data_IF_488202829084
#
_entry.id   IF_488202829084
#
_cell.length_a   1.000
_cell.length_b   1.000
_cell.length_c   1.000
_cell.angle_alpha   90.00
_cell.angle_beta   90.00
_cell.angle_gamma   90.00
#
_symmetry.space_group_name_H-M   'P 1'
#
loop_
_entity.id
_entity.type
_entity.pdbx_description
1 polymer ?
#
# COMPACT_ATOMS: atom_id res chain seq x y z
N UNK A 1 -4.31 -32.43 -9.69
CA UNK A 1 -4.40 -31.30 -8.12
C UNK A 1 -2.99 -31.84 -7.51
N UNK A 2 -1.90 -31.60 -7.59
CA UNK A 2 -1.17 -32.14 -6.67
C UNK A 2 -1.28 -31.83 -4.91
N UNK A 3 -1.03 -32.81 -4.07
CA UNK A 3 -1.64 -32.80 -2.81
C UNK A 3 -1.31 -31.44 -2.18
N UNK A 4 -2.04 -30.94 -2.11
CA UNK A 4 -1.87 -29.90 -1.06
C UNK A 4 -1.76 -30.00 0.29
N UNK A 5 -1.61 -29.80 1.44
CA UNK A 5 -1.74 -30.06 2.50
C UNK A 5 -3.34 -30.26 2.83
N UNK A 6 -4.10 -31.12 3.59
CA UNK A 6 -5.55 -31.67 3.63
C UNK A 6 -5.67 -30.12 4.69
N UNK A 7 -5.27 -29.30 5.69
CA UNK A 7 -5.56 -28.06 6.36
C UNK A 7 -5.99 -26.84 5.34
N UNK A 8 -5.44 -26.92 4.26
CA UNK A 8 -5.78 -25.98 3.02
C UNK A 8 -6.35 -26.37 1.87
N UNK A 9 -7.64 -25.46 1.56
CA UNK A 9 -8.65 -25.70 0.77
C UNK A 9 -8.81 -24.06 -0.85
N UNK A 10 -8.02 -24.82 -1.35
CA UNK A 10 -7.83 -23.81 -2.85
C UNK A 10 -9.12 -23.75 -3.81
N UNK A 11 -9.84 -22.70 -3.51
CA UNK A 11 -11.37 -22.27 -4.50
C UNK A 11 -10.34 -21.76 -5.49
N UNK A 12 -10.93 -22.45 -6.71
CA UNK A 12 -10.75 -21.46 -7.94
C UNK A 12 -11.83 -20.29 -8.62
N UNK A 13 -11.61 -19.67 -8.42
CA UNK A 13 -12.71 -18.48 -9.44
C UNK A 13 -13.14 -18.27 -10.65
N UNK A 14 -14.13 -18.26 -11.07
CA UNK A 14 -14.34 -17.94 -12.47
C UNK A 14 -13.28 -17.12 -13.02
N UNK A 15 -12.82 -17.43 -14.83
CA UNK A 15 -12.05 -15.65 -15.26
C UNK A 15 -13.07 -15.00 -15.29
N UNK A 16 -11.76 -13.72 -15.35
CA UNK A 16 -11.78 -12.25 -15.79
C UNK A 16 -12.91 -11.68 -14.39
N UNK A 17 -12.71 -12.62 -13.33
CA UNK A 17 -13.65 -11.83 -11.87
C UNK A 17 -12.62 -11.13 -11.04
N UNK A 18 -11.22 -10.63 -11.25
CA UNK A 18 -9.91 -10.60 -10.49
C UNK A 18 -10.33 -9.49 -9.79
N UNK A 19 -10.99 -8.19 -10.27
CA UNK A 19 -11.26 -7.14 -9.63
C UNK A 19 -12.30 -7.25 -8.53
N UNK A 20 -13.47 -8.46 -9.25
CA UNK A 20 -14.47 -8.20 -8.47
C UNK A 20 -14.50 -9.33 -7.39
N UNK A 21 -13.47 -10.02 -7.08
CA UNK A 21 -13.50 -10.97 -5.88
C UNK A 21 -12.32 -11.13 -5.58
N UNK A 22 -10.98 -10.46 -5.94
CA UNK A 22 -10.30 -10.39 -5.16
C UNK A 22 -10.24 -9.38 -3.82
N UNK A 23 -9.76 -10.03 -2.53
CA UNK A 23 -10.15 -8.59 -1.70
C UNK A 23 -9.10 -7.25 -1.46
N UNK A 24 -7.93 -7.98 -2.48
CA UNK A 24 -6.68 -7.20 -2.56
C UNK A 24 -7.19 -6.03 -3.11
N UNK A 25 -7.64 -5.90 -4.27
CA UNK A 25 -8.41 -5.06 -5.48
C UNK A 25 -9.79 -4.64 -4.88
N UNK A 26 -10.45 -5.03 -3.73
CA UNK A 26 -11.15 -4.23 -3.39
C UNK A 26 -10.86 -3.15 -2.68
N UNK A 27 -10.23 -2.97 -1.58
CA UNK A 27 -10.16 -1.98 -1.53
C UNK A 27 -8.46 -1.73 -0.41
N UNK A 28 -8.15 -2.67 -0.35
CA UNK A 28 -7.01 -3.16 0.80
C UNK A 28 -5.78 -2.25 -0.01
N UNK A 29 -5.61 -2.45 -1.40
CA UNK A 29 -4.01 -1.95 -1.94
C UNK A 29 -4.72 -0.49 -2.19
N UNK A 30 -5.89 0.03 -2.23
CA UNK A 30 -5.92 1.34 -2.34
C UNK A 30 -5.65 2.24 -0.67
N UNK A 31 -6.43 1.49 0.20
CA UNK A 31 -6.11 1.95 1.45
C UNK A 31 -4.15 2.29 2.32
N UNK A 32 -3.88 0.87 1.39
CA UNK A 32 -2.46 1.10 1.73
C UNK A 32 -1.73 2.20 0.80
N UNK A 33 -1.98 2.30 -0.05
CA UNK A 33 -1.60 3.18 -1.01
C UNK A 33 -1.32 4.07 -0.08
N UNK A 34 -2.85 5.17 -0.27
CA UNK A 34 -2.99 5.99 0.60
C UNK A 34 -2.26 6.35 1.95
N UNK A 35 -2.45 5.56 2.50
CA UNK A 35 -1.53 5.14 3.80
C UNK A 35 0.32 5.56 3.60
N UNK A 36 0.16 5.14 2.77
CA UNK A 36 1.90 5.13 2.30
C UNK A 36 2.33 6.70 1.98
N UNK A 37 1.31 7.07 1.00
CA UNK A 37 1.42 8.16 -0.02
C UNK A 37 1.38 9.88 1.42
N UNK A 38 0.12 9.47 1.98
CA UNK A 38 0.24 10.44 3.03
C UNK A 38 1.44 10.33 3.88
N UNK A 39 2.07 9.82 4.39
CA UNK A 39 3.30 9.47 5.10
C UNK A 39 4.65 9.67 4.16
N UNK A 40 4.58 9.72 3.16
CA UNK A 40 5.95 10.47 1.77
C UNK A 40 5.45 11.73 1.76
N UNK A 41 4.44 12.27 1.96
CA UNK A 41 4.23 13.69 1.56
C UNK A 41 4.43 14.25 2.51
N UNK A 42 4.07 14.28 3.76
CA UNK A 42 4.41 14.64 5.04
C UNK A 42 6.48 14.92 5.47
N UNK A 43 6.74 13.62 5.11
CA UNK A 43 8.00 13.19 4.88
C UNK A 43 8.71 14.71 3.88
N UNK A 44 8.36 14.68 3.04
CA UNK A 44 8.89 15.41 1.82
C UNK A 44 8.28 16.86 2.32
N UNK A 45 7.27 17.17 2.23
CA UNK A 45 6.92 18.41 3.07
C UNK A 45 7.80 19.08 4.18
N UNK A 46 8.26 18.11 5.15
CA UNK A 46 8.77 18.64 5.99
C UNK A 46 10.16 18.45 5.99
N UNK A 47 10.77 18.34 4.39
CA UNK A 47 12.34 18.11 4.39
C UNK A 47 11.97 19.61 3.25
N UNK A 48 11.34 19.92 2.58
CA UNK A 48 11.02 21.40 2.12
C UNK A 48 11.22 22.24 2.97
N UNK A 49 10.46 22.31 4.07
CA UNK A 49 10.01 23.18 4.97
C UNK A 49 11.52 23.34 5.66
N UNK A 50 12.40 22.65 6.01
CA UNK A 50 13.63 22.20 6.85
C UNK A 50 14.70 22.51 5.84
N UNK A 51 15.04 22.32 4.31
CA UNK A 51 15.91 23.11 3.36
C UNK A 51 15.85 24.37 2.85
N UNK A 52 16.91 24.86 3.44
CA UNK A 52 16.91 26.47 3.13
C UNK A 52 17.22 26.40 1.73
N UNK A 53 16.87 27.04 0.42
CA UNK A 53 17.21 27.70 -0.86
C UNK A 53 18.45 27.97 -0.77
N UNK A 54 19.32 26.71 -1.75
CA UNK A 54 20.54 27.23 -2.36
C UNK A 54 20.76 27.59 -3.30
N UNK A 55 21.92 28.54 -3.95
CA UNK A 55 21.88 28.93 -5.06
C UNK A 55 22.59 28.00 -5.54
N UNK A 56 22.84 26.42 -5.95
CA UNK A 56 22.66 25.24 -6.58
C UNK A 56 21.40 25.13 -7.02
N UNK A 57 21.19 25.02 -8.68
CA UNK A 57 20.08 25.11 -9.36
C UNK A 57 18.74 23.65 -8.91
N UNK A 58 19.32 23.24 -7.77
CA UNK A 58 18.56 21.68 -7.26
C UNK A 58 16.91 22.44 -6.23
N UNK A 59 15.78 21.89 -6.82
CA UNK A 59 15.01 22.12 -5.32
C UNK A 59 15.08 21.37 -4.63
N UNK A 60 15.02 21.38 -3.46
CA UNK A 60 14.41 20.77 -2.52
C UNK A 60 13.75 19.37 -2.17
N UNK A 61 12.93 19.40 -3.23
CA UNK A 61 12.06 17.91 -3.33
C UNK A 61 13.18 17.24 -4.38
N UNK A 62 14.01 17.21 -5.15
CA UNK A 62 14.41 16.72 -6.25
C UNK A 62 15.62 16.30 -4.75
N UNK A 63 16.48 16.73 -4.09
CA UNK A 63 17.01 16.23 -3.21
C UNK A 63 16.50 15.59 -1.71
N UNK A 64 15.44 15.30 -2.30
CA UNK A 64 14.50 14.74 -1.16
C UNK A 64 14.98 13.16 -1.89
N UNK A 65 14.39 13.09 -3.41
CA UNK A 65 13.88 11.75 -3.52
C UNK A 65 15.20 10.99 -3.83
N UNK A 66 16.27 11.69 -3.99
CA UNK A 66 18.25 11.57 -4.37
C UNK A 66 18.50 10.53 -2.95
N UNK A 67 18.12 11.22 -1.84
CA UNK A 67 18.54 10.77 -0.61
C UNK A 67 17.31 9.51 -0.26
N UNK A 68 15.82 9.31 -0.83
CA UNK A 68 15.34 8.18 -0.60
C UNK A 68 15.45 6.99 -1.18
N UNK A 69 15.74 5.94 -0.15
CA UNK A 69 16.66 5.07 -0.86
C UNK A 69 15.54 3.97 -0.18
N UNK A 70 15.85 2.73 -1.01
CA UNK A 70 14.91 1.41 -0.61
C UNK A 70 14.77 0.97 0.43
N UNK A 71 15.83 1.04 1.39
CA UNK A 71 15.47 0.86 2.82
C UNK A 71 14.73 1.96 3.36
N UNK A 72 14.41 3.09 3.27
CA UNK A 72 13.52 3.61 3.51
C UNK A 72 11.96 3.79 3.34
N UNK A 73 12.25 2.82 1.79
CA UNK A 73 10.98 2.58 1.07
C UNK A 73 9.76 1.38 1.93
N UNK A 74 10.93 0.30 2.38
CA UNK A 74 10.68 -0.84 2.94
C UNK A 74 10.05 -0.43 4.15
N UNK A 75 10.74 0.35 5.40
CA UNK A 75 10.15 0.93 6.45
C UNK A 75 8.92 1.78 6.84
N UNK A 76 8.73 2.64 5.16
CA UNK A 76 7.29 2.90 5.02
C UNK A 76 6.37 1.89 4.75
N UNK A 77 6.34 0.66 3.50
CA UNK A 77 5.39 -0.24 3.56
C UNK A 77 5.16 -1.01 4.89
N UNK A 78 6.23 -1.42 5.53
CA UNK A 78 6.05 -1.80 6.90
C UNK A 78 4.93 -0.78 8.20
N UNK A 79 5.29 0.44 7.73
CA UNK A 79 4.09 1.36 8.64
C UNK A 79 3.02 1.78 8.28
N UNK A 80 3.32 1.73 6.87
CA UNK A 80 1.68 1.97 6.31
C UNK A 80 1.11 0.87 6.31
N UNK A 81 1.59 -0.55 6.00
CA UNK A 81 0.53 -1.82 6.42
C UNK A 81 -0.02 -1.53 7.61
N UNK A 82 0.77 -1.63 8.99
CA UNK A 82 0.41 -1.43 10.08
C UNK A 82 -0.95 -0.54 10.24
N UNK A 83 -0.84 0.23 9.76
CA UNK A 83 -2.44 1.33 9.31
C UNK A 83 -3.14 1.04 8.79
N UNK A 84 -3.07 -0.34 8.14
CA UNK A 84 -4.64 -0.36 7.23
C UNK A 84 -5.43 -1.48 8.57
N UNK A 85 -6.21 -0.82 9.10
CA UNK A 85 -7.41 -1.26 9.87
C UNK A 85 -7.74 -3.11 9.80
N UNK A 86 -7.99 -3.75 10.47
CA UNK A 86 -8.38 -5.12 10.63
C UNK A 86 -9.93 -4.71 10.00
N UNK A 87 -10.55 -4.25 10.28
CA UNK A 87 -11.91 -3.83 9.80
C UNK A 87 -11.86 -3.15 8.44
N UNK A 88 -10.83 -2.44 8.13
CA UNK A 88 -11.04 -2.37 6.79
C UNK A 88 -10.77 -3.62 5.77
N UNK A 89 -9.67 -4.27 6.02
CA UNK A 89 -9.39 -5.67 5.45
C UNK A 89 -10.98 -6.83 5.42
N UNK A 90 -11.81 -6.82 6.67
CA UNK A 90 -13.16 -7.59 6.88
C UNK A 90 -14.09 -7.23 5.90
N UNK A 91 -14.26 -5.57 5.68
CA UNK A 91 -14.85 -4.95 5.32
C UNK A 91 -15.11 -5.64 3.14
N UNK A 92 -13.45 -5.44 2.88
CA UNK A 92 -13.69 -6.18 1.61
C UNK A 92 -13.69 -7.49 1.16
N UNK A 93 -13.71 -7.93 2.01
CA UNK A 93 -14.31 -9.58 2.42
C UNK A 93 -15.89 -9.55 2.07
N UNK A 94 -16.61 -8.88 2.75
CA UNK A 94 -18.15 -8.83 2.83
C UNK A 94 -19.21 -8.48 1.61
N UNK A 95 -18.31 -7.65 0.51
CA UNK A 95 -18.56 -7.33 -1.05
C UNK A 95 -18.37 -8.98 -1.64
N UNK A 96 -17.75 -9.90 -1.74
CA UNK A 96 -17.49 -11.16 -1.58
C UNK A 96 -18.38 -12.11 -1.86
N UNK A 97 -18.74 -12.02 -0.15
CA UNK A 97 -19.64 -13.22 0.54
C UNK A 97 -20.70 -12.61 0.73
N UNK A 98 -21.47 -11.72 0.23
CA UNK A 98 -22.90 -11.14 0.76
C UNK A 98 -23.68 -12.19 -0.15
N UNK A 99 -24.40 -12.69 0.62
CA UNK A 99 -25.16 -13.53 0.35
C UNK A 99 -26.60 -12.45 -0.61
N UNK A 100 -26.82 -12.78 -1.25
CA UNK A 100 -28.45 -12.50 -2.14
C UNK A 100 -29.20 -12.84 -1.78
#
# INVERSE_FOLDING_TARGET
IADLDHRVMVLFLPPNTTALIQPMDQGVIANFKVKYHDMLYKKLIHHIDNTPLDQQDELPSEKFYKQFNILEAIYQIDEAWKQVSATTIQRTWNKLLDPV
#
